data_IF_673650203634
#
_entry.id   IF_673650203634
#
_cell.length_a   1.000
_cell.length_b   1.000
_cell.length_c   1.000
_cell.angle_alpha   90.00
_cell.angle_beta   90.00
_cell.angle_gamma   90.00
#
_symmetry.space_group_name_H-M   'P 1'
#
loop_
_entity.id
_entity.type
_entity.pdbx_description
1 polymer ?
#
# COMPACT_ATOMS: atom_id res chain seq x y z
N UNK A 1 -10.47 -17.70 -4.39
CA UNK A 1 -8.93 -17.52 -4.52
C UNK A 1 -8.65 -16.50 -5.82
N UNK A 2 -7.45 -16.90 -6.24
CA UNK A 2 -7.11 -16.61 -7.75
C UNK A 2 -7.60 -17.34 -8.43
N UNK A 3 -7.72 -17.08 -10.08
CA UNK A 3 -7.88 -18.16 -10.90
C UNK A 3 -7.08 -18.15 -11.57
N UNK A 4 -5.54 -17.56 -11.83
CA UNK A 4 -4.70 -17.34 -12.24
C UNK A 4 -3.23 -16.90 -11.81
N UNK A 5 -2.06 -17.11 -11.57
CA UNK A 5 -1.34 -16.51 -11.03
C UNK A 5 -0.17 -16.24 -11.92
N UNK A 6 0.65 -15.20 -11.76
CA UNK A 6 1.86 -14.30 -13.03
C UNK A 6 2.36 -14.60 -11.51
N UNK A 7 3.83 -15.19 -11.71
CA UNK A 7 5.02 -15.43 -11.12
C UNK A 7 6.48 -14.27 -11.90
N UNK A 8 6.59 -13.24 -11.43
CA UNK A 8 8.11 -12.60 -11.77
C UNK A 8 9.14 -12.98 -11.22
N UNK A 9 9.69 -14.24 -11.42
CA UNK A 9 11.09 -13.98 -10.42
C UNK A 9 12.34 -14.20 -11.06
N UNK A 10 12.78 -13.44 -10.28
CA UNK A 10 14.23 -12.36 -10.71
C UNK A 10 15.20 -12.58 -9.71
N UNK A 11 15.91 -13.00 -9.20
CA UNK A 11 17.18 -13.38 -8.02
C UNK A 11 18.33 -12.52 -8.40
N UNK A 12 18.08 -11.44 -9.85
CA UNK A 12 18.87 -10.21 -9.87
C UNK A 12 18.25 -9.07 -9.27
N UNK A 13 16.65 -8.99 -9.01
CA UNK A 13 16.13 -7.61 -8.09
C UNK A 13 16.05 -8.18 -7.16
N UNK A 14 16.74 -6.69 -6.64
CA UNK A 14 16.75 -7.05 -5.04
C UNK A 14 15.75 -6.26 -4.23
N UNK A 15 16.00 -6.09 -3.19
CA UNK A 15 15.07 -5.91 -2.56
C UNK A 15 14.13 -4.46 -2.58
N UNK A 16 14.69 -3.78 -3.85
CA UNK A 16 14.54 -2.44 -4.05
C UNK A 16 13.87 -2.90 -5.39
N UNK A 17 12.53 -1.90 -5.74
CA UNK A 17 11.92 -2.36 -6.78
C UNK A 17 12.28 -1.14 -8.17
N UNK A 18 12.84 -1.79 -8.88
CA UNK A 18 13.62 -0.67 -9.73
C UNK A 18 12.71 -0.70 -11.20
N UNK A 19 13.33 0.13 -12.09
CA UNK A 19 12.79 0.47 -13.99
C UNK A 19 12.68 -0.99 -14.54
N UNK A 20 13.20 -2.14 -14.01
CA UNK A 20 12.38 -3.86 -14.62
C UNK A 20 11.54 -3.98 -14.45
N UNK A 21 11.19 -4.02 -13.48
CA UNK A 21 10.15 -4.79 -12.42
C UNK A 21 9.15 -3.65 -12.72
N UNK A 22 9.16 -2.70 -12.76
CA UNK A 22 7.51 -1.63 -13.14
C UNK A 22 8.10 -1.92 -14.86
N UNK A 23 8.86 -2.28 -15.80
CA UNK A 23 8.71 -2.31 -17.09
C UNK A 23 7.89 -4.13 -17.00
N UNK A 24 8.29 -5.12 -16.64
CA UNK A 24 7.82 -6.45 -16.55
C UNK A 24 6.09 -6.46 -16.49
N UNK A 25 6.20 -5.44 -15.65
CA UNK A 25 4.79 -5.13 -15.09
C UNK A 25 3.57 -4.80 -16.11
N UNK A 26 4.19 -3.59 -16.26
CA UNK A 26 3.29 -3.21 -17.77
C UNK A 26 3.67 -4.06 -18.78
N UNK A 27 4.34 -4.96 -19.71
CA UNK A 27 4.27 -5.59 -20.00
C UNK A 27 3.20 -7.38 -19.92
N UNK A 28 2.95 -7.56 -18.33
CA UNK A 28 2.26 -8.06 -17.90
C UNK A 28 0.60 -7.67 -18.17
N UNK A 29 0.43 -6.39 -18.17
CA UNK A 29 -0.62 -5.85 -17.95
C UNK A 29 -1.18 -5.77 -19.38
N UNK A 30 -0.32 -5.22 -19.88
CA UNK A 30 -0.76 -5.13 -21.64
C UNK A 30 -1.08 -6.84 -22.22
N UNK A 31 -0.50 -7.47 -21.88
CA UNK A 31 -0.37 -8.80 -21.96
C UNK A 31 -2.14 -9.83 -21.73
N UNK A 32 -1.97 -9.24 -20.37
CA UNK A 32 -3.64 -9.54 -19.50
C UNK A 32 -4.89 -8.59 -19.99
N UNK A 33 -4.33 -7.31 -20.10
CA UNK A 33 -5.76 -6.49 -20.64
C UNK A 33 -6.85 -6.63 -19.57
N UNK A 34 -6.44 -6.18 -18.05
CA UNK A 34 -7.54 -6.02 -17.20
C UNK A 34 -8.33 -5.24 -17.40
N UNK A 35 -9.35 -5.36 -16.59
CA UNK A 35 -10.24 -4.12 -16.09
C UNK A 35 -9.66 -3.04 -15.77
N UNK A 36 -9.13 -3.46 -14.70
CA UNK A 36 -8.56 -3.04 -12.97
C UNK A 36 -7.40 -3.84 -12.73
N UNK A 37 -6.42 -2.83 -12.11
CA UNK A 37 -5.02 -3.27 -11.47
C UNK A 37 -4.98 -2.96 -9.72
N UNK A 38 -5.39 -3.69 -9.08
CA UNK A 38 -5.26 -3.11 -7.86
C UNK A 38 -4.07 -3.84 -6.86
N UNK A 39 -3.73 -3.01 -6.01
CA UNK A 39 -2.31 -2.80 -5.32
C UNK A 39 -2.61 -2.51 -3.94
N UNK A 40 -1.67 -3.57 -3.08
CA UNK A 40 -1.77 -2.49 -1.70
C UNK A 40 -1.40 -1.54 -1.64
N UNK A 41 -1.70 -0.69 -0.69
CA UNK A 41 -1.20 0.55 -0.82
C UNK A 41 -0.01 0.96 0.55
N UNK A 42 0.95 0.03 0.33
CA UNK A 42 1.89 -0.08 1.02
C UNK A 42 2.83 0.59 0.17
N UNK A 43 4.29 0.88 1.27
CA UNK A 43 5.31 1.23 -0.15
C UNK A 43 5.37 0.90 -1.00
N UNK A 44 5.44 -0.61 -1.27
CA UNK A 44 6.08 -1.11 -2.51
C UNK A 44 5.22 -0.81 -3.56
N UNK A 45 3.67 -1.55 -2.85
CA UNK A 45 2.48 -1.11 -3.88
C UNK A 45 2.27 0.39 -4.55
N UNK A 46 2.64 1.45 -3.78
CA UNK A 46 2.50 2.85 -4.16
C UNK A 46 3.12 2.87 -5.03
N UNK A 47 4.70 2.68 -5.06
CA UNK A 47 6.21 2.60 -5.96
C UNK A 47 5.37 1.94 -7.30
N UNK A 48 5.36 0.74 -6.92
CA UNK A 48 4.81 -0.20 -8.58
C UNK A 48 3.95 0.22 -9.12
N UNK A 49 2.51 1.03 -8.29
CA UNK A 49 1.30 1.35 -8.77
C UNK A 49 1.92 3.00 -9.79
N UNK A 50 2.70 3.65 -9.38
CA UNK A 50 3.07 4.77 -9.69
C UNK A 50 4.21 4.86 -11.03
N UNK A 51 4.98 3.76 -11.33
CA UNK A 51 5.92 3.28 -12.03
C UNK A 51 4.94 2.92 -12.93
N UNK A 52 3.96 2.18 -12.90
CA UNK A 52 3.10 1.65 -13.97
C UNK A 52 2.43 2.34 -14.45
N UNK A 53 1.97 3.64 -13.74
CA UNK A 53 0.90 4.67 -14.28
C UNK A 53 1.24 5.34 -14.91
N UNK A 54 2.40 5.53 -14.66
CA UNK A 54 3.74 6.69 -15.18
C UNK A 54 4.17 6.08 -17.04
N UNK A 55 4.18 4.56 -17.07
CA UNK A 55 4.50 4.31 -17.91
C UNK A 55 3.60 3.40 -18.46
N UNK A 56 2.27 3.74 -18.79
CA UNK A 56 1.27 3.33 -19.19
C UNK A 56 0.21 4.64 -19.52
N UNK A 57 0.50 5.77 -18.89
CA UNK A 57 0.06 6.81 -19.31
C UNK A 57 -1.18 6.79 -18.79
N UNK A 58 -1.42 6.26 -17.67
CA UNK A 58 -2.88 6.19 -16.90
C UNK A 58 -2.96 6.57 -15.97
N UNK A 59 -4.38 6.79 -15.70
CA UNK A 59 -4.93 7.70 -13.91
C UNK A 59 -4.66 6.40 -12.80
N UNK A 60 -4.03 7.01 -11.98
CA UNK A 60 -4.12 5.73 -10.71
C UNK A 60 -4.71 6.77 -9.55
N UNK A 61 -5.62 5.98 -8.71
CA UNK A 61 -6.37 6.33 -7.57
C UNK A 61 -5.57 5.96 -6.67
N UNK A 62 -4.30 7.09 -5.48
CA UNK A 62 -4.32 6.23 -4.37
C UNK A 62 -4.73 6.40 -3.26
N UNK A 63 -4.63 5.26 -2.00
CA UNK A 63 -4.98 5.11 -0.75
C UNK A 63 -6.64 4.75 -0.62
N UNK A 64 -7.48 4.33 -1.75
CA UNK A 64 -8.99 3.87 -1.89
C UNK A 64 -9.03 3.27 -0.62
N UNK A 65 -10.11 3.28 -0.12
CA UNK A 65 -10.64 2.57 1.39
C UNK A 65 -11.98 1.75 0.53
N UNK A 66 -12.38 1.85 -0.32
CA UNK A 66 -13.32 1.07 -0.98
C UNK A 66 -13.77 0.71 -2.18
N UNK A 67 -14.39 -0.53 -3.14
CA UNK A 67 -14.53 -0.20 -4.07
C UNK A 67 -16.18 -0.53 -4.35
N UNK A 68 -16.96 0.23 -5.62
CA UNK A 68 -18.03 0.03 -5.68
C UNK A 68 -18.35 -0.36 -7.29
N UNK A 69 -18.98 -0.97 -7.73
CA UNK A 69 -19.57 -0.64 -9.33
C UNK A 69 -21.03 0.13 -9.02
N UNK A 70 -20.87 1.25 -10.22
CA UNK A 70 -22.03 1.64 -10.34
C UNK A 70 -23.39 1.02 -11.23
N UNK A 71 -24.18 1.55 -11.62
CA UNK A 71 -24.84 1.38 -12.51
C UNK A 71 -24.99 1.01 -13.66
N UNK A 72 -23.98 2.05 -14.44
CA UNK A 72 -23.26 1.59 -15.31
C UNK A 72 -21.90 1.24 -15.48
N UNK A 73 -21.76 -0.09 -14.31
CA UNK A 73 -20.81 -0.51 -14.64
C UNK A 73 -19.03 -0.97 -14.26
N UNK A 74 -19.01 0.72 -13.91
CA UNK A 74 -17.87 1.32 -13.74
C UNK A 74 -17.41 1.37 -12.26
N UNK A 75 -16.04 1.01 -12.22
CA UNK A 75 -15.18 1.00 -10.74
C UNK A 75 -15.61 2.09 -10.25
N UNK A 76 -16.06 2.50 -9.45
CA UNK A 76 -15.64 4.06 -7.92
C UNK A 76 -14.71 3.39 -7.27
N UNK A 77 -13.92 3.76 -6.95
CA UNK A 77 -12.83 4.32 -6.09
C UNK A 77 -13.36 5.35 -4.79
N UNK A 78 -13.59 4.49 -3.67
CA UNK A 78 -13.85 5.38 -2.19
C UNK A 78 -12.42 5.80 -2.24
N UNK A 79 -12.57 7.44 -1.79
CA UNK A 79 -10.68 8.21 -1.37
C UNK A 79 -11.89 8.90 -0.05
N UNK A 80 -10.76 8.66 0.77
CA UNK A 80 -10.61 9.92 1.63
C UNK A 80 -10.43 11.13 1.21
N UNK A 81 -10.93 11.83 1.75
CA UNK A 81 -10.27 13.57 1.66
C UNK A 81 -10.81 14.67 2.73
N UNK A 82 -10.28 15.46 2.35
CA UNK A 82 -10.00 16.78 3.59
C UNK A 82 -9.68 16.01 4.65
N UNK A 83 -8.61 15.58 4.84
CA UNK A 83 -8.33 15.00 6.34
C UNK A 83 -9.24 13.67 6.73
N UNK A 84 -10.09 12.91 5.97
CA UNK A 84 -10.53 11.87 6.15
C UNK A 84 -12.33 12.16 6.38
N UNK A 85 -12.28 14.02 6.55
CA UNK A 85 -13.82 14.49 6.63
C UNK A 85 -14.75 14.31 5.50
N UNK A 86 -14.62 13.54 4.40
CA UNK A 86 -15.32 13.50 2.71
C UNK A 86 -14.82 11.98 2.16
N UNK A 87 -15.60 11.69 1.99
CA UNK A 87 -15.29 9.95 1.01
C UNK A 87 -15.76 10.84 -0.40
N UNK A 88 -14.40 10.52 -1.12
CA UNK A 88 -14.68 11.32 -2.77
C UNK A 88 -15.04 9.67 -3.32
N UNK A 89 -16.09 9.39 -4.26
CA UNK A 89 -16.29 8.83 -5.35
C UNK A 89 -15.33 9.35 -6.33
N UNK A 90 -14.18 8.62 -6.93
CA UNK A 90 -13.27 8.52 -7.84
C UNK A 90 -13.87 7.79 -9.22
N UNK A 91 -13.76 8.45 -10.28
CA UNK A 91 -13.76 7.34 -11.56
C UNK A 91 -12.46 7.45 -12.53
N UNK A 92 -11.84 6.50 -13.14
CA UNK A 92 -10.94 6.70 -13.87
C UNK A 92 -11.58 7.19 -15.30
N UNK A 93 -10.63 8.05 -16.10
CA UNK A 93 -11.06 8.13 -17.33
C UNK A 93 -9.93 7.34 -18.52
N UNK A 94 -8.68 6.45 -17.82
CA UNK A 94 -8.58 5.79 -18.52
C UNK A 94 -8.40 4.44 -17.98
N UNK A 95 -8.18 3.15 -19.17
CA UNK A 95 -8.40 1.60 -18.77
C UNK A 95 -6.99 1.06 -18.98
N UNK A 96 -6.54 0.11 -18.01
CA UNK A 96 -7.33 -0.67 -16.92
C UNK A 96 -7.51 0.77 -15.74
N UNK A 97 -8.04 0.27 -14.82
CA UNK A 97 -8.17 1.48 -14.00
C UNK A 97 -7.06 0.94 -12.75
N UNK A 98 -6.22 1.76 -12.30
CA UNK A 98 -5.08 1.23 -11.54
C UNK A 98 -5.66 2.40 -9.92
N UNK A 99 -5.45 1.52 -8.63
CA UNK A 99 -5.75 2.03 -7.67
C UNK A 99 -5.24 1.63 -6.69
N UNK A 100 -4.48 2.18 -5.77
CA UNK A 100 -4.00 1.49 -4.40
C UNK A 100 -4.90 1.36 -3.28
N UNK A 101 -5.18 0.49 -2.90
CA UNK A 101 -6.37 -0.18 -1.89
C UNK A 101 -5.96 -0.50 -0.24
N UNK A 102 -5.69 0.66 0.33
CA UNK A 102 -5.33 0.59 2.05
C UNK A 102 -5.64 -0.74 2.86
N UNK A 103 -5.01 -1.59 3.17
CA UNK A 103 -4.68 -2.89 3.81
C UNK A 103 -5.60 -3.17 4.88
N UNK A 104 -6.48 -4.49 5.26
CA UNK A 104 -7.25 -4.12 6.15
C UNK A 104 -8.68 -3.61 6.49
N UNK A 105 -8.95 -2.64 5.67
CA UNK A 105 -10.36 -2.18 5.32
C UNK A 105 -11.25 -3.30 4.92
N UNK A 106 -10.87 -3.83 3.88
CA UNK A 106 -11.77 -4.83 2.75
C UNK A 106 -11.77 -6.05 4.07
N UNK A 107 -13.43 -6.45 3.77
CA UNK A 107 -13.51 -7.82 4.32
C UNK A 107 -13.34 -8.80 3.62
N UNK A 108 -12.07 -10.05 3.32
CA UNK A 108 -11.87 -10.88 2.19
C UNK A 108 -13.24 -11.99 1.99
N UNK A 109 -12.93 -12.33 1.12
CA UNK A 109 -14.33 -13.15 0.64
C UNK A 109 -13.62 -14.38 1.17
N UNK A 110 -14.87 -15.20 2.03
CA UNK A 110 -14.68 -16.44 2.35
C UNK A 110 -14.08 -17.46 1.49
N UNK A 111 -12.76 -18.42 1.50
CA UNK A 111 -11.74 -19.52 0.49
C UNK A 111 -13.13 -19.86 0.22
N UNK A 112 -12.89 -20.56 -1.42
CA UNK A 112 -13.40 -21.50 -1.82
C UNK A 112 -12.49 -22.59 -1.86
N UNK A 113 -13.13 -24.20 -0.44
CA UNK A 113 -12.54 -25.30 -0.73
C UNK A 113 -12.21 -25.73 -2.18
N UNK A 114 -10.98 -26.17 -2.03
CA UNK A 114 -10.55 -26.95 -3.58
C UNK A 114 -10.25 -26.03 -4.88
N UNK A 115 -10.53 -24.77 -4.61
CA UNK A 115 -10.48 -23.96 -6.03
C UNK A 115 -8.40 -23.76 -5.55
N UNK A 116 -8.61 -24.55 -7.10
CA UNK A 116 -6.90 -24.35 -7.56
C UNK A 116 -6.76 -23.12 -9.11
N UNK A 117 -5.01 -22.23 -8.52
CA UNK A 117 -4.99 -20.93 -9.69
C UNK A 117 -4.15 -22.14 -10.54
N UNK A 118 -4.17 -21.66 -11.70
CA UNK A 118 -2.77 -21.68 -12.82
C UNK A 118 -1.77 -20.85 -12.63
N UNK A 119 -0.49 -21.61 -12.67
CA UNK A 119 0.73 -20.69 -12.21
C UNK A 119 1.74 -20.80 -13.65
N UNK A 120 1.76 -19.38 -13.93
CA UNK A 120 2.60 -19.01 -15.33
C UNK A 120 3.97 -18.35 -14.95
N UNK A 121 4.85 -18.94 -15.28
CA UNK A 121 6.20 -18.01 -15.45
C UNK A 121 5.89 -16.85 -16.15
N UNK A 122 6.91 -15.56 -16.00
CA UNK A 122 6.60 -14.49 -16.74
C UNK A 122 7.97 -14.29 -16.61
N UNK A 123 8.21 -14.01 -17.97
CA UNK A 123 9.88 -13.70 -18.45
C UNK A 123 10.54 -12.51 -17.34
N UNK A 124 11.11 -12.82 -17.08
CA UNK A 124 12.75 -11.85 -16.13
C UNK A 124 12.55 -10.53 -16.51
N UNK A 125 13.12 -10.01 -15.24
CA UNK A 125 12.84 -8.30 -15.74
C UNK A 125 13.87 -7.83 -16.08
N UNK A 126 13.96 -7.04 -17.32
CA UNK A 126 15.24 -6.51 -18.09
C UNK A 126 16.16 -6.11 -16.77
N UNK A 127 17.48 -5.95 -16.56
CA UNK A 127 17.83 -5.61 -15.28
C UNK A 127 19.53 -4.99 -16.05
N UNK A 128 19.85 -3.73 -16.45
CA UNK A 128 20.57 -3.11 -16.75
C UNK A 128 21.86 -3.10 -16.05
N UNK A 129 21.08 -3.04 -14.35
CA UNK A 129 22.27 -2.58 -13.33
C UNK A 129 22.92 -0.82 -13.03
N UNK A 130 21.90 -0.17 -14.36
CA UNK A 130 22.24 1.10 -13.82
C UNK A 130 21.48 2.34 -13.32
N UNK A 131 20.34 1.06 -13.07
CA UNK A 131 18.93 1.65 -11.91
C UNK A 131 19.22 2.21 -10.85
N UNK A 132 19.41 0.80 -10.05
CA UNK A 132 20.01 0.81 -8.92
C UNK A 132 20.28 0.14 -8.19
N UNK A 133 21.50 0.22 -7.45
CA UNK A 133 22.71 -0.89 -6.80
C UNK A 133 22.48 -0.42 -5.50
N UNK A 134 22.06 -1.43 -4.75
CA UNK A 134 22.34 -1.87 -3.38
C UNK A 134 23.29 -1.55 -2.89
N UNK A 135 23.94 -0.92 -2.00
CA UNK A 135 25.41 -0.58 -1.70
C UNK A 135 25.55 -1.21 -0.24
N UNK A 136 24.65 -1.28 0.66
CA UNK A 136 24.43 -1.48 2.26
C UNK A 136 22.82 -1.94 2.08
N UNK A 137 22.67 -3.25 2.94
CA UNK A 137 21.60 -3.22 3.62
C UNK A 137 22.12 -3.31 5.42
N UNK A 138 21.41 -2.74 5.92
CA UNK A 138 21.45 -3.09 7.48
C UNK A 138 19.91 -3.31 7.91
N UNK A 139 19.53 -4.50 9.50
CA UNK A 139 18.30 -4.92 9.52
C UNK A 139 18.45 -4.25 10.38
N UNK A 140 17.62 -3.12 11.29
CA UNK A 140 17.44 -2.84 12.78
C UNK A 140 16.09 -3.60 13.37
N UNK A 141 15.97 -3.91 14.17
CA UNK A 141 14.84 -4.86 14.82
C UNK A 141 13.87 -3.47 15.39
N UNK A 142 13.17 -3.30 14.75
CA UNK A 142 12.66 -1.96 15.59
C UNK A 142 10.98 -2.92 16.70
N UNK A 143 11.33 -3.40 17.67
CA UNK A 143 10.20 -4.06 18.41
C UNK A 143 9.12 -2.87 18.84
N UNK A 144 9.93 -1.85 19.09
CA UNK A 144 8.43 -0.50 19.43
C UNK A 144 7.76 -0.35 17.93
N UNK A 145 7.67 -0.21 16.90
CA UNK A 145 7.09 -0.25 15.60
C UNK A 145 6.04 -1.66 15.96
N UNK A 146 7.21 -2.57 15.84
CA UNK A 146 5.64 -3.95 15.92
C UNK A 146 5.38 -3.89 17.10
N UNK A 147 5.46 -3.65 18.11
CA UNK A 147 4.23 -3.84 19.13
C UNK A 147 3.14 -2.44 18.94
N UNK A 148 3.46 -1.32 18.31
CA UNK A 148 2.54 -0.45 17.82
C UNK A 148 1.79 -0.66 16.96
N UNK A 149 2.27 -1.30 15.36
CA UNK A 149 1.78 -2.57 14.23
C UNK A 149 0.90 -3.43 14.73
N UNK A 150 0.92 -4.17 15.67
CA UNK A 150 -0.36 -5.13 16.33
C UNK A 150 -1.00 -4.68 17.61
N UNK A 151 -0.77 -3.25 18.28
CA UNK A 151 -1.51 -2.65 19.29
C UNK A 151 -3.23 -3.00 18.73
N UNK A 152 -3.53 -3.44 19.55
CA UNK A 152 -5.82 -3.32 19.58
C UNK A 152 -5.88 -1.85 19.90
N UNK A 153 -4.92 -0.92 20.90
CA UNK A 153 -5.49 0.10 20.69
C UNK A 153 -4.16 1.00 20.31
N UNK A 154 -4.81 2.36 19.58
CA UNK A 154 -3.65 3.25 19.71
C UNK A 154 -4.04 4.31 20.21
N UNK A 155 -3.64 5.30 21.02
CA UNK A 155 -3.87 6.83 21.30
C UNK A 155 -2.87 7.74 20.31
N UNK A 156 -3.41 8.33 19.31
CA UNK A 156 -3.06 8.86 18.74
C UNK A 156 -2.50 10.40 19.11
N UNK A 157 -1.28 10.99 19.49
CA UNK A 157 -0.71 12.18 20.09
C UNK A 157 0.14 13.11 19.24
N UNK A 158 -1.22 14.60 18.98
CA UNK A 158 0.02 15.33 17.74
C UNK A 158 -0.23 16.51 19.15
N UNK A 159 0.31 18.01 18.29
CA UNK A 159 1.14 19.30 18.62
C UNK A 159 -0.22 19.95 20.01
N UNK A 160 -1.51 19.71 19.52
CA UNK A 160 -2.56 19.78 20.49
C UNK A 160 -2.34 19.25 21.79
N UNK A 161 -1.84 18.51 22.42
CA UNK A 161 -1.71 18.25 23.77
C UNK A 161 -0.65 19.24 24.08
N UNK A 162 -0.19 20.16 24.19
CA UNK A 162 0.61 21.13 24.67
C UNK A 162 2.09 21.27 24.64
N UNK A 163 2.46 20.11 25.54
CA UNK A 163 4.09 20.24 25.03
C UNK A 163 4.50 18.88 25.95
N UNK A 164 5.44 18.81 26.18
CA UNK A 164 6.34 17.62 26.79
C UNK A 164 6.22 17.78 27.94
N UNK A 165 6.08 18.71 28.75
CA UNK A 165 5.60 18.12 30.01
C UNK A 165 4.17 17.05 30.36
N UNK A 166 3.51 17.24 29.75
CA UNK A 166 2.12 16.50 29.51
C UNK A 166 2.39 15.11 29.06
N UNK A 167 3.78 14.32 28.88
CA UNK A 167 3.73 13.54 28.04
C UNK A 167 3.58 12.00 29.45
N UNK A 168 3.90 12.44 30.80
CA UNK A 168 3.59 11.42 31.30
C UNK A 168 2.30 10.92 31.85
N UNK A 169 1.94 12.46 31.44
CA UNK A 169 -0.49 12.07 31.57
C UNK A 169 -0.42 11.57 30.30
N UNK A 170 -0.08 11.85 28.93
CA UNK A 170 -0.61 10.70 28.28
C UNK A 170 -0.10 9.22 28.39
N UNK A 171 1.38 9.07 28.75
CA UNK A 171 1.37 7.53 29.11
C UNK A 171 0.84 7.03 30.70
N UNK A 172 0.19 7.36 31.29
CA UNK A 172 -0.59 7.63 31.93
C UNK A 172 -2.38 6.67 31.56
N UNK A 173 -2.79 7.63 30.82
CA UNK A 173 -3.92 7.73 29.83
C UNK A 173 -3.64 5.95 29.24
N UNK A 174 -2.51 6.29 28.35
CA UNK A 174 -2.14 4.85 27.18
C UNK A 174 -2.52 3.59 28.22
N UNK A 175 -1.57 3.72 29.36
CA UNK A 175 -1.40 2.60 30.50
C UNK A 175 -2.67 2.12 30.65
N UNK A 176 -3.67 3.04 30.99
CA UNK A 176 -4.79 2.87 31.61
C UNK A 176 -5.50 2.26 30.46
N UNK A 177 -5.81 2.40 29.34
CA UNK A 177 -6.40 1.67 28.27
C UNK A 177 -5.86 0.93 27.85
N UNK A 178 -4.77 0.38 28.54
CA UNK A 178 -4.28 -0.63 27.37
C UNK A 178 -3.35 0.19 26.25
N UNK A 179 -3.58 1.22 25.31
CA UNK A 179 -3.11 1.50 24.16
C UNK A 179 -1.39 2.03 24.33
N UNK A 180 -0.99 1.40 22.94
CA UNK A 180 0.30 1.87 22.39
C UNK A 180 0.10 3.14 21.83
N UNK A 181 0.90 4.10 21.67
CA UNK A 181 1.12 5.60 21.87
C UNK A 181 1.72 5.72 20.21
N UNK A 182 1.26 6.72 19.46
CA UNK A 182 1.61 6.75 18.03
C UNK A 182 1.64 8.32 18.34
N UNK A 183 2.82 9.16 17.54
CA UNK A 183 2.32 10.53 17.52
C UNK A 183 2.86 10.64 16.17
N UNK A 184 2.36 12.34 16.01
CA UNK A 184 2.46 13.00 14.65
C UNK A 184 3.56 13.29 14.22
N UNK A 185 4.00 13.50 13.12
CA UNK A 185 5.08 13.84 12.33
C UNK A 185 5.68 15.07 13.16
N UNK A 186 4.81 15.60 13.44
CA UNK A 186 5.35 17.18 13.78
C UNK A 186 5.87 17.22 15.38
N UNK A 187 5.38 16.40 16.78
CA UNK A 187 5.67 15.66 17.54
C UNK A 187 7.13 15.02 17.73
N UNK A 188 7.27 13.85 16.94
CA UNK A 188 8.36 13.63 16.40
C UNK A 188 9.51 14.70 15.97
N UNK A 189 9.62 15.61 14.82
CA UNK A 189 10.36 16.51 14.67
C UNK A 189 10.84 17.52 16.06
N UNK A 190 9.66 17.84 17.16
CA UNK A 190 9.54 18.65 17.93
C UNK A 190 11.14 17.77 18.81
N UNK A 191 11.45 16.67 19.05
CA UNK A 191 11.88 15.44 20.04
C UNK A 191 11.66 15.37 20.83
N UNK A 192 9.94 15.28 21.02
CA UNK A 192 8.99 15.44 22.51
C UNK A 192 9.18 13.54 22.48
#
# INVERSE_FOLDING_TARGET
GADRVLVLDNSQIGPIFGRGVGQALAEAVRGANPYAVLFASTADGRDLASRLAARLELGLTGDAIDLEIDAEERLVQLKPALGGNVIAPILSKTLPNLVTLRPGLLTPATPEPGATATVDQLPAAPFDGRDVRLLKEEFQEDQVGLVLANAPVVLGVGMGFGGVENLAKIQEIARSIGASIAITRDVAHAGW
#
